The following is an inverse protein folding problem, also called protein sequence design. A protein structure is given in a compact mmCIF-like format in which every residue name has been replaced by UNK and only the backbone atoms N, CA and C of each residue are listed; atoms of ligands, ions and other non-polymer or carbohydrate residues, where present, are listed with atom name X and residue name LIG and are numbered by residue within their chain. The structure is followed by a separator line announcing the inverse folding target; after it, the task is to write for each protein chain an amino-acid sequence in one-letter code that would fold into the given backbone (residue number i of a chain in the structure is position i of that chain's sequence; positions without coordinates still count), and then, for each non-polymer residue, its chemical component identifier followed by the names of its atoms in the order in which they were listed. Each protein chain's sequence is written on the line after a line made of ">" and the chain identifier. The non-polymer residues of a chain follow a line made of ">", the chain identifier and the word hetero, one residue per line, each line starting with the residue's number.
data_IF_136170932159
#
_entry.id   IF_136170932159
#
_cell.length_a   1.000
_cell.length_b   1.000
_cell.length_c   1.000
_cell.angle_alpha   90.00
_cell.angle_beta   90.00
_cell.angle_gamma   90.00
#
_symmetry.space_group_name_H-M   'P 1'
#
loop_
_entity.id
_entity.type
_entity.pdbx_description
1 polymer ?
#
# COMPACT_ATOMS: atom_id res chain seq x y z
N UNK A 1 17.55 -5.68 -0.38
CA UNK A 1 17.14 -6.11 0.72
C UNK A 1 15.33 -6.01 0.18
N UNK A 2 14.39 -6.98 0.54
CA UNK A 2 12.64 -6.76 -0.02
C UNK A 2 12.45 -5.61 0.78
N UNK A 3 12.00 -4.75 0.62
CA UNK A 3 11.09 -3.83 1.25
C UNK A 3 9.90 -4.65 1.46
N UNK A 4 9.71 -5.19 2.80
CA UNK A 4 8.29 -5.85 3.10
C UNK A 4 7.09 -4.75 3.14
N UNK A 5 6.32 -5.25 2.43
CA UNK A 5 4.83 -4.74 2.59
C UNK A 5 3.97 -4.96 3.66
N UNK A 6 3.22 -4.35 4.46
CA UNK A 6 2.73 -4.58 5.97
C UNK A 6 1.44 -4.98 5.64
N UNK A 7 1.18 -5.81 6.44
CA UNK A 7 -0.30 -6.43 6.31
C UNK A 7 -1.22 -5.61 6.55
N UNK A 8 -2.52 -5.97 5.83
CA UNK A 8 -3.67 -4.54 5.90
C UNK A 8 -4.55 -5.38 6.79
N UNK A 9 -4.76 -6.21 6.94
CA UNK A 9 -6.03 -6.79 7.77
C UNK A 9 -5.59 -6.70 9.35
N UNK A 10 -6.95 -5.98 9.86
CA UNK A 10 -6.53 -6.01 11.56
C UNK A 10 -6.43 -4.83 11.92
N UNK A 11 -5.81 -3.78 11.02
CA UNK A 11 -5.45 -2.22 11.52
C UNK A 11 -6.74 -1.05 12.31
N UNK A 12 -6.42 -0.62 13.09
CA UNK A 12 -7.39 -0.30 13.82
C UNK A 12 -6.48 1.44 13.69
N UNK A 13 -7.83 2.48 13.04
CA UNK A 13 -8.42 2.10 12.44
C UNK A 13 -8.52 1.22 11.34
N UNK A 14 -9.69 0.97 10.35
CA UNK A 14 -9.31 0.13 8.88
C UNK A 14 -8.46 0.73 7.99
N UNK A 15 -8.14 -0.48 7.16
CA UNK A 15 -6.98 0.67 6.47
C UNK A 15 -7.57 1.24 5.20
N UNK A 16 -7.06 1.96 4.95
CA UNK A 16 -7.92 3.43 4.06
C UNK A 16 -7.50 3.02 2.54
N UNK A 17 -8.28 3.24 1.97
CA UNK A 17 -7.74 3.64 -0.05
C UNK A 17 -6.24 3.89 -0.13
N UNK A 18 -6.28 4.84 0.31
CA UNK A 18 -4.82 5.40 0.10
C UNK A 18 -3.28 4.03 0.36
N UNK A 19 -3.84 3.83 1.76
CA UNK A 19 -2.77 2.73 2.07
C UNK A 19 -2.85 1.53 1.25
N UNK A 20 -4.49 0.96 0.98
CA UNK A 20 -4.15 -0.06 -0.04
C UNK A 20 -3.82 0.06 -1.21
N UNK A 21 -3.84 1.32 -1.74
CA UNK A 21 -2.83 1.77 -2.97
C UNK A 21 -1.95 2.14 -2.85
N UNK A 22 -0.89 2.85 -1.46
CA UNK A 22 0.34 2.69 -1.42
C UNK A 22 0.58 1.00 -1.49
N UNK A 23 0.32 0.01 -0.85
CA UNK A 23 0.65 -1.44 -0.84
C UNK A 23 0.61 -1.89 -1.94
N UNK A 24 -0.33 -1.85 -3.33
CA UNK A 24 -0.22 -2.11 -4.79
C UNK A 24 0.66 -1.47 -5.13
N UNK A 25 0.96 -0.12 -5.48
CA UNK A 25 2.37 0.72 -5.81
C UNK A 25 3.66 0.08 -5.62
N UNK A 26 3.18 -0.74 -4.23
CA UNK A 26 4.69 -0.82 -3.56
C UNK A 26 5.24 -2.52 -4.22
N UNK A 27 3.78 -3.31 -4.22
CA UNK A 27 4.11 -4.79 -5.02
C UNK A 27 4.23 -4.44 -6.70
N UNK A 28 3.74 -3.66 -6.98
CA UNK A 28 3.79 -3.33 -8.82
C UNK A 28 5.59 -3.24 -8.81
N UNK A 29 6.15 -2.22 -7.91
CA UNK A 29 7.12 -1.80 -7.94
C UNK A 29 8.09 -2.94 -7.69
N UNK A 30 7.86 -3.79 -6.91
CA UNK A 30 8.77 -5.35 -6.41
C UNK A 30 8.58 -5.76 -7.42
N UNK A 31 7.82 -6.47 -7.40
CA UNK A 31 7.49 -7.22 -8.80
C UNK A 31 7.91 -7.02 -10.33
N UNK A 32 7.78 -5.80 -10.57
CA UNK A 32 7.85 -5.58 -12.32
C UNK A 32 9.62 -4.90 -11.89
N UNK A 33 10.41 -5.20 -11.07
CA UNK A 33 11.77 -4.64 -10.83
C UNK A 33 11.88 -3.02 -10.61
N UNK A 34 11.09 -2.27 -10.25
CA UNK A 34 11.32 -0.98 -10.59
C UNK A 34 11.11 -0.15 -9.28
N UNK A 35 12.74 0.44 -9.67
CA UNK A 35 13.23 1.36 -8.99
C UNK A 35 12.66 2.43 -8.34
N UNK A 36 11.84 3.18 -9.66
CA UNK A 36 11.40 4.63 -9.65
C UNK A 36 10.02 4.34 -11.25
N UNK A 37 9.46 5.19 -10.56
CA UNK A 37 7.69 5.09 -11.72
C UNK A 37 8.27 6.07 -12.60
N UNK A 38 8.70 6.38 -14.07
CA UNK A 38 8.94 7.29 -15.01
C UNK A 38 8.29 7.08 -15.80
N UNK A 39 7.92 8.12 -16.34
CA UNK A 39 7.37 8.73 -17.68
C UNK A 39 7.22 7.73 -18.98
N UNK A 40 7.94 6.58 -19.26
CA UNK A 40 7.53 5.55 -20.18
C UNK A 40 6.94 3.84 -19.52
N UNK A 41 7.27 4.11 -18.18
CA UNK A 41 6.40 2.91 -17.34
C UNK A 41 5.00 3.38 -16.70
N UNK A 42 4.70 4.51 -16.56
CA UNK A 42 3.75 5.90 -15.87
C UNK A 42 2.50 4.65 -16.07
N UNK A 43 1.93 4.84 -17.21
CA UNK A 43 0.36 4.67 -17.72
C UNK A 43 0.21 2.70 -17.31
N UNK A 44 1.39 1.83 -17.52
CA UNK A 44 1.17 0.20 -16.78
C UNK A 44 1.22 0.46 -15.89
N UNK A 45 2.16 1.28 -14.52
CA UNK A 45 1.86 1.34 -13.15
C UNK A 45 0.83 1.67 -12.43
N UNK A 46 0.28 2.60 -12.97
CA UNK A 46 -1.00 3.02 -12.46
C UNK A 46 -2.16 2.35 -13.03
N UNK A 47 -2.19 1.46 -14.05
CA UNK A 47 -3.61 0.22 -14.34
C UNK A 47 -3.45 -1.15 -13.59
N UNK A 48 -1.74 -1.38 -12.99
CA UNK A 48 -1.80 -2.25 -12.32
C UNK A 48 -1.78 -1.97 -10.75
N UNK A 49 -1.64 -0.84 -10.24
CA UNK A 49 -1.99 -0.46 -9.41
C UNK A 49 -3.32 -0.36 -9.13
N UNK A 50 -4.49 -0.05 -9.89
CA UNK A 50 -5.99 0.35 -9.75
C UNK A 50 -6.36 -1.14 -9.71
N UNK A 51 -5.88 -2.04 -10.20
CA UNK A 51 -6.59 -3.54 -10.70
C UNK A 51 -6.36 -3.82 -9.33
N UNK A 52 -4.70 -4.20 -8.71
CA UNK A 52 -3.89 -4.65 -7.59
C UNK A 52 -5.27 -3.91 -6.50
N UNK A 53 -4.97 -2.77 -6.35
CA UNK A 53 -6.22 -2.02 -5.02
C UNK A 53 -7.45 -2.28 -4.98
N UNK A 54 -8.03 -2.70 -6.18
CA UNK A 54 -9.23 -3.01 -6.44
C UNK A 54 -9.27 -4.57 -5.76
N UNK A 55 -8.81 -5.09 -5.75
CA UNK A 55 -8.52 -7.03 -5.82
C UNK A 55 -8.35 -6.29 -4.37
N UNK A 56 -7.19 -5.81 -3.81
CA UNK A 56 -6.95 -5.66 -2.51
C UNK A 56 -8.48 -5.27 -1.42
N UNK A 57 -9.04 -3.99 -2.09
CA UNK A 57 -9.72 -3.81 -1.18
C UNK A 57 -11.28 -5.30 -0.90
N UNK A 58 -11.48 -5.63 -2.01
CA UNK A 58 -12.56 -6.81 -2.21
C UNK A 58 -11.77 -7.72 -1.15
N UNK A 59 -10.65 -8.11 -1.50
CA UNK A 59 -9.98 -9.00 -0.39
C UNK A 59 -10.22 -8.89 1.29
N UNK A 60 -10.02 -7.68 1.50
CA UNK A 60 -10.14 -7.62 2.91
C UNK A 60 -11.43 -7.06 3.28
N UNK A 61 -12.56 -6.84 2.45
CA UNK A 61 -13.94 -7.17 3.03
C UNK A 61 -14.45 -8.46 3.18
N UNK A 62 -14.35 -9.44 2.39
CA UNK A 62 -14.04 -10.70 2.01
C UNK A 62 -13.69 -11.96 3.31
N UNK A 63 -12.35 -11.37 3.92
CA UNK A 63 -11.49 -11.80 4.70
C UNK A 63 -12.48 -11.98 6.17
N UNK A 64 -12.61 -12.86 7.12
CA UNK A 64 -12.97 -12.66 8.41
C UNK A 64 -11.67 -12.18 9.20
N UNK A 65 -12.47 -11.55 10.31
CA UNK A 65 -11.52 -10.77 11.15
C UNK A 65 -10.32 -11.18 11.52
N UNK A 66 -9.30 -10.48 11.66
CA UNK A 66 -7.97 -11.16 12.27
C UNK A 66 -7.53 -11.72 13.69
N UNK A 67 -7.48 -12.32 14.25
CA UNK A 67 -7.44 -12.97 15.57
C UNK A 67 -6.28 -12.39 16.15
N UNK A 68 -5.24 -11.53 14.76
CA UNK A 68 -4.01 -11.26 15.92
C UNK A 68 -3.70 -9.96 15.16
N UNK A 69 -3.82 -8.70 15.50
CA UNK A 69 -3.38 -7.36 15.16
C UNK A 69 -1.96 -7.20 14.24
N UNK A 70 -1.68 -6.69 13.00
CA UNK A 70 -0.78 -6.47 12.73
C UNK A 70 0.61 -5.63 13.95
N UNK A 71 1.56 -6.37 13.54
CA UNK A 71 3.08 -6.03 14.28
C UNK A 71 3.33 -4.63 14.13
N UNK A 72 3.05 -4.19 12.73
CA UNK A 72 3.83 -2.96 12.20
C UNK A 72 2.75 -2.02 11.41
N UNK A 73 2.79 -1.17 11.53
CA UNK A 73 1.69 -0.12 10.68
C UNK A 73 2.21 0.26 9.66
N UNK A 74 1.23 0.44 8.74
CA UNK A 74 1.67 1.21 7.39
C UNK A 74 2.79 2.74 7.27
N UNK A 75 3.75 2.73 6.50
CA UNK A 75 4.37 4.15 6.49
C UNK A 75 3.34 5.40 6.53
N UNK A 76 2.16 5.22 5.86
CA UNK A 76 1.53 6.44 5.62
C UNK A 76 1.35 6.98 7.68
N UNK A 77 1.17 5.99 8.35
CA UNK A 77 0.69 5.89 9.78
C UNK A 77 1.49 6.86 10.32
N UNK A 78 2.90 6.36 10.13
CA UNK A 78 3.96 6.83 10.74
C UNK A 78 4.46 8.52 11.15
N UNK A 79 4.45 8.56 12.63
CA UNK A 79 4.49 10.64 12.75
C UNK A 79 5.62 11.15 11.63
N UNK A 80 6.39 10.50 11.35
CA UNK A 80 7.65 11.40 10.76
C UNK A 80 7.51 10.68 9.21
N UNK A 81 6.09 9.82 8.58
CA UNK A 81 6.29 10.02 7.27
C UNK A 81 4.93 11.36 6.74
N UNK A 82 4.26 11.09 7.99
CA UNK A 82 3.26 12.32 8.13
C UNK A 82 3.41 13.77 7.92
N UNK A 83 4.41 13.68 8.86
CA UNK A 83 5.16 15.46 8.82
C UNK A 83 5.92 15.83 7.55
N UNK A 84 6.60 14.79 6.80
CA UNK A 84 7.21 15.07 5.61
C UNK A 84 6.52 14.95 4.65
N UNK A 85 5.27 14.85 4.82
CA UNK A 85 4.03 15.15 3.36
C UNK A 85 3.09 16.01 3.80
N UNK A 86 2.81 16.02 4.59
CA UNK A 86 2.48 17.42 5.42
C UNK A 86 3.52 18.95 4.79
N UNK A 87 4.89 18.61 5.28
CA UNK A 87 5.91 20.14 4.89
C UNK A 87 6.40 19.87 3.21
N UNK A 88 5.64 18.92 2.13
CA UNK A 88 5.95 19.04 0.83
C UNK A 88 4.24 19.73 0.09
N UNK A 89 3.33 19.76 0.91
CA UNK A 89 2.09 20.71 0.48
C UNK A 89 2.53 21.86 0.54
#
# INVERSE_FOLDING_TARGET
>A
MCRNITALRGLEPEATPEEIHAAALQYVRKVGGLSAVSASNRSAVEAAVADIAAATTRLLADLPDRKVPPKTVPPLRRPEVRARIEARG
#
